data_IF_127936286953
#
_entry.id   IF_127936286953
#
_cell.length_a   1.000
_cell.length_b   1.000
_cell.length_c   1.000
_cell.angle_alpha   90.00
_cell.angle_beta   90.00
_cell.angle_gamma   90.00
#
_symmetry.space_group_name_H-M   'P 1'
#
loop_
_entity.id
_entity.type
_entity.pdbx_description
1 polymer ?
#
# COMPACT_ATOMS: atom_id res chain seq x y z
N UNK A 1 22.79 4.47 22.36
CA UNK A 1 21.93 5.03 22.05
C UNK A 1 21.74 4.91 20.38
N UNK A 2 22.90 4.77 19.97
CA UNK A 2 22.83 5.09 17.86
C UNK A 2 21.99 3.74 17.35
N UNK A 3 22.07 2.47 18.10
CA UNK A 3 21.39 0.99 17.74
C UNK A 3 20.07 1.24 17.45
N UNK A 4 19.17 1.68 18.81
CA UNK A 4 17.94 1.83 18.70
C UNK A 4 17.45 2.68 17.52
N UNK A 5 17.83 3.68 17.43
CA UNK A 5 17.41 4.54 16.20
C UNK A 5 17.68 3.74 15.23
N UNK A 6 18.37 2.90 14.57
CA UNK A 6 18.51 2.06 12.87
C UNK A 6 18.00 1.38 13.04
N UNK A 7 17.17 0.48 14.26
CA UNK A 7 16.58 -0.53 14.12
C UNK A 7 15.15 -0.53 14.23
N UNK A 8 14.88 0.89 14.68
CA UNK A 8 13.51 1.75 14.04
C UNK A 8 13.10 2.22 12.84
N UNK A 9 14.39 2.23 12.10
CA UNK A 9 14.45 3.04 10.56
C UNK A 9 14.11 2.09 9.48
N UNK A 10 14.66 0.66 9.79
CA UNK A 10 14.54 -0.53 9.36
C UNK A 10 13.10 -0.76 9.27
N UNK A 11 12.44 -0.83 10.66
CA UNK A 11 11.01 -1.21 11.18
C UNK A 11 10.23 -0.41 10.00
N UNK A 12 10.57 0.66 10.40
CA UNK A 12 9.56 1.85 9.55
C UNK A 12 9.77 1.21 7.99
N UNK A 13 11.13 0.83 7.20
CA UNK A 13 11.07 0.88 5.92
C UNK A 13 10.31 -0.92 5.44
N UNK A 14 10.51 -2.00 6.18
CA UNK A 14 9.90 -3.02 5.87
C UNK A 14 8.23 -3.00 5.95
N UNK A 15 7.70 -1.57 7.29
CA UNK A 15 6.22 -1.66 6.74
C UNK A 15 6.01 -0.68 5.84
N UNK A 16 6.56 0.24 5.18
CA UNK A 16 5.79 1.16 3.87
C UNK A 16 6.31 -0.39 2.67
N UNK A 17 7.04 -1.23 2.71
CA UNK A 17 7.08 -2.45 1.91
C UNK A 17 5.88 -3.63 1.97
N UNK A 18 5.43 -4.08 3.28
CA UNK A 18 4.62 -4.81 3.95
C UNK A 18 2.88 -4.01 2.67
N UNK A 19 2.93 -2.80 3.45
CA UNK A 19 1.44 -2.05 3.20
C UNK A 19 1.47 -1.72 1.60
N UNK A 20 2.36 -1.81 0.83
CA UNK A 20 2.69 -1.42 -0.53
C UNK A 20 2.08 -2.63 -1.08
N UNK A 21 2.72 -4.23 -0.60
CA UNK A 21 1.79 -5.43 -0.41
C UNK A 21 0.53 -5.40 -0.48
N UNK A 22 0.22 -5.43 0.61
CA UNK A 22 -0.99 -5.40 1.09
C UNK A 22 -2.26 -4.61 0.55
N UNK A 23 -2.00 -3.08 -0.19
CA UNK A 23 -2.88 -2.69 -0.62
C UNK A 23 -3.05 -2.88 -2.30
N UNK A 24 -1.93 -3.58 -3.11
CA UNK A 24 -1.89 -4.45 -4.42
C UNK A 24 -2.66 -5.61 -3.81
N UNK A 25 -2.53 -6.69 -2.90
CA UNK A 25 -3.72 -7.44 -3.09
C UNK A 25 -5.30 -7.33 -2.60
N UNK A 26 -5.63 -5.83 -2.03
CA UNK A 26 -6.70 -5.20 -2.17
C UNK A 26 -7.13 -4.91 -3.62
N UNK A 27 -6.61 -4.20 -4.08
CA UNK A 27 -6.37 -3.66 -5.64
C UNK A 27 -6.75 -4.91 -6.74
N UNK A 28 -6.41 -6.06 -6.40
CA UNK A 28 -6.98 -6.98 -7.40
C UNK A 28 -8.48 -7.69 -6.75
N UNK A 29 -8.12 -8.24 -5.29
CA UNK A 29 -9.75 -8.32 -4.78
C UNK A 29 -10.96 -7.18 -5.78
N UNK A 30 -10.70 -5.96 -5.58
CA UNK A 30 -11.30 -5.15 -6.08
C UNK A 30 -11.86 -4.78 -7.12
N UNK A 31 -11.06 -5.68 -7.98
CA UNK A 31 -11.25 -6.05 -9.73
C UNK A 31 -12.03 -7.08 -9.44
N UNK A 32 -11.84 -7.84 -9.03
CA UNK A 32 -12.40 -9.52 -9.36
C UNK A 32 -13.97 -8.92 -8.83
N UNK A 33 -13.86 -7.87 -7.51
CA UNK A 33 -15.66 -8.29 -7.18
C UNK A 33 -16.04 -6.86 -8.66
N UNK A 34 -15.46 -6.41 -9.20
CA UNK A 34 -15.79 -5.47 -10.03
C UNK A 34 -16.35 -6.43 -11.15
N UNK A 35 -15.62 -7.26 -11.64
CA UNK A 35 -15.56 -7.99 -12.96
C UNK A 35 -16.63 -9.29 -12.41
N UNK A 36 -17.33 -9.76 -11.57
CA UNK A 36 -18.38 -10.58 -10.64
C UNK A 36 -19.54 -9.92 -10.56
N UNK A 37 -19.29 -8.39 -11.03
CA UNK A 37 -20.71 -7.45 -10.66
C UNK A 37 -21.03 -7.87 -9.66
N UNK A 38 -20.31 -8.04 -8.14
CA UNK A 38 -20.30 -7.61 -6.90
C UNK A 38 -21.23 -6.16 -6.18
N UNK A 39 -21.65 -6.15 -5.18
CA UNK A 39 -21.71 -4.76 -5.20
C UNK A 39 -20.53 -3.60 -4.88
N UNK A 40 -20.48 -2.92 -5.36
CA UNK A 40 -19.00 -2.26 -5.34
C UNK A 40 -19.03 -0.63 -5.33
N UNK A 41 -18.56 0.05 -4.27
CA UNK A 41 -18.58 1.56 -4.76
C UNK A 41 -17.03 2.26 -5.67
N UNK A 42 -18.15 2.59 -6.99
CA UNK A 42 -16.40 2.70 -7.65
C UNK A 42 -15.47 3.57 -7.16
N UNK A 43 -15.78 4.31 -6.28
CA UNK A 43 -14.36 5.78 -5.85
C UNK A 43 -13.67 4.48 -4.31
N UNK A 44 -13.76 3.52 -4.25
CA UNK A 44 -12.97 2.13 -3.51
C UNK A 44 -11.95 2.63 -4.57
N UNK A 45 -12.13 2.48 -5.36
CA UNK A 45 -10.99 1.60 -6.83
C UNK A 45 -10.56 2.73 -6.85
N UNK A 46 -10.66 3.94 -6.50
CA UNK A 46 -10.13 5.15 -7.11
C UNK A 46 -8.82 5.40 -6.00
N UNK A 47 -9.48 5.32 -4.71
CA UNK A 47 -8.64 5.87 -3.91
C UNK A 47 -7.60 4.51 -3.61
N UNK A 48 -8.50 3.36 -3.41
CA UNK A 48 -6.80 2.19 -2.91
C UNK A 48 -5.96 2.43 -4.21
N UNK A 49 -6.05 2.72 -5.58
CA UNK A 49 -4.88 3.29 -6.77
C UNK A 49 -4.39 4.30 -6.53
N UNK A 50 -4.79 5.23 -5.71
CA UNK A 50 -4.17 6.46 -5.20
C UNK A 50 -3.12 6.41 -4.36
N UNK A 51 -3.63 5.17 -3.19
CA UNK A 51 -2.65 5.07 -1.52
C UNK A 51 -1.37 4.68 -2.03
N UNK A 52 -1.86 3.51 -3.19
CA UNK A 52 -0.64 2.57 -3.81
C UNK A 52 0.20 3.62 -4.55
N UNK A 53 0.10 4.87 -4.85
CA UNK A 53 0.51 5.69 -5.77
C UNK A 53 1.27 6.54 -5.10
N UNK A 54 0.73 6.85 -3.64
CA UNK A 54 1.31 7.52 -2.53
C UNK A 54 2.38 7.02 -2.09
N UNK A 55 1.90 5.38 -1.71
CA UNK A 55 2.98 4.35 -0.55
C UNK A 55 4.41 4.44 -1.94
N UNK A 56 3.83 4.32 -3.18
CA UNK A 56 5.19 4.14 -4.27
C UNK A 56 5.86 5.39 -3.92
N UNK A 57 5.20 6.54 -3.96
CA UNK A 57 6.11 8.10 -3.67
C UNK A 57 6.97 8.17 -2.58
N UNK A 58 6.69 7.62 -1.47
CA UNK A 58 7.30 7.60 -0.04
C UNK A 58 8.47 6.64 -0.08
N UNK A 59 7.78 5.50 -0.59
CA UNK A 59 9.22 4.20 -0.46
C UNK A 59 10.47 5.20 -1.90
N UNK A 60 10.09 5.77 -2.71
CA UNK A 60 11.08 5.85 -3.56
C UNK A 60 11.64 7.01 -3.25
N UNK A 61 11.00 7.81 -2.45
CA UNK A 61 11.71 9.36 -1.92
C UNK A 61 12.87 8.56 -0.54
N UNK A 62 12.40 7.72 -0.18
CA UNK A 62 13.32 7.18 1.05
C UNK A 62 14.42 6.62 0.36
N UNK A 63 14.56 5.39 -0.98
CA UNK A 63 15.46 5.15 -1.60
C UNK A 63 16.70 5.90 -1.89
#
# INVERSE_FOLDING_TARGET
MKEKNNINLMYKLERVDQDIIDLKKELVLLRIKKVTKQKLEPHIIKKTKHQVAQMLTIHKSKK
#
